data_IF_064234454561
#
_entry.id   IF_064234454561
#
_cell.length_a   1.000
_cell.length_b   1.000
_cell.length_c   1.000
_cell.angle_alpha   90.00
_cell.angle_beta   90.00
_cell.angle_gamma   90.00
#
_symmetry.space_group_name_H-M   'P 1'
#
loop_
_entity.id
_entity.type
_entity.pdbx_description
1 polymer ?
#
# COMPACT_ATOMS: atom_id res chain seq x y z
N UNK A 1 -60.77 20.54 -62.45
CA UNK A 1 -59.98 19.46 -61.69
C UNK A 1 -58.88 18.30 -62.51
N UNK A 2 -57.70 18.79 -62.34
CA UNK A 2 -57.22 17.86 -63.09
C UNK A 2 -56.96 16.56 -62.39
N UNK A 3 -56.89 15.64 -62.84
CA UNK A 3 -56.91 14.22 -62.83
C UNK A 3 -55.50 13.67 -62.57
N UNK A 4 -55.16 13.77 -61.18
CA UNK A 4 -53.46 13.02 -61.08
C UNK A 4 -53.13 11.73 -61.93
N UNK A 5 -52.12 12.22 -62.68
CA UNK A 5 -51.48 10.72 -63.65
C UNK A 5 -51.02 9.72 -62.34
N UNK A 6 -51.51 8.42 -62.40
CA UNK A 6 -51.29 7.24 -61.69
C UNK A 6 -49.88 7.23 -62.22
N UNK A 7 -48.86 6.71 -60.25
CA UNK A 7 -47.26 6.44 -61.02
C UNK A 7 -47.22 5.49 -61.36
N UNK A 8 -45.88 5.59 -62.63
CA UNK A 8 -45.65 4.17 -63.01
C UNK A 8 -45.27 3.63 -62.30
N UNK A 9 -44.23 1.88 -62.99
CA UNK A 9 -43.98 1.14 -61.92
C UNK A 9 -42.56 1.59 -61.60
N UNK A 10 -41.64 2.29 -62.19
CA UNK A 10 -40.14 2.80 -61.82
C UNK A 10 -40.24 3.71 -60.74
N UNK A 11 -41.24 5.01 -61.29
CA UNK A 11 -41.74 5.93 -59.82
C UNK A 11 -41.76 5.24 -58.56
N UNK A 12 -42.49 4.15 -58.47
CA UNK A 12 -43.03 2.84 -57.09
C UNK A 12 -41.66 2.59 -57.01
N UNK A 13 -41.09 2.32 -57.50
CA UNK A 13 -40.03 1.58 -57.15
C UNK A 13 -39.23 2.32 -56.62
N UNK A 14 -38.42 3.70 -56.89
CA UNK A 14 -37.85 4.30 -56.47
C UNK A 14 -38.07 4.65 -55.19
N UNK A 15 -39.63 5.61 -54.96
CA UNK A 15 -40.42 5.80 -53.61
C UNK A 15 -39.77 4.51 -52.70
N UNK A 16 -40.01 3.36 -53.37
CA UNK A 16 -39.55 2.03 -51.99
C UNK A 16 -38.60 1.96 -52.02
N UNK A 17 -37.69 1.97 -52.64
CA UNK A 17 -36.26 2.12 -52.27
C UNK A 17 -35.77 3.26 -51.35
N UNK A 18 -36.41 4.47 -51.72
CA UNK A 18 -35.52 6.07 -50.69
C UNK A 18 -36.24 5.60 -49.41
N UNK A 19 -37.59 4.96 -48.74
CA UNK A 19 -38.28 4.82 -48.26
C UNK A 19 -37.61 3.54 -47.06
N UNK A 20 -36.86 2.42 -48.09
CA UNK A 20 -36.01 1.47 -47.05
C UNK A 20 -34.76 1.95 -47.17
N UNK A 21 -34.62 3.21 -47.56
CA UNK A 21 -33.05 3.51 -47.34
C UNK A 21 -33.37 4.11 -45.52
N UNK A 22 -34.26 5.15 -45.79
CA UNK A 22 -34.44 6.39 -44.81
C UNK A 22 -35.27 5.27 -43.50
N UNK A 23 -35.65 4.18 -43.42
CA UNK A 23 -35.51 3.09 -42.58
C UNK A 23 -34.43 2.46 -41.79
N UNK A 24 -33.35 2.16 -43.08
CA UNK A 24 -32.40 1.46 -42.64
C UNK A 24 -31.78 2.75 -41.84
N UNK A 25 -31.85 3.81 -42.59
CA UNK A 25 -30.80 5.16 -41.66
C UNK A 25 -31.10 5.49 -40.71
N UNK A 26 -32.18 5.21 -40.20
CA UNK A 26 -33.35 5.53 -38.86
C UNK A 26 -32.91 4.39 -37.51
N UNK A 27 -33.11 2.89 -38.57
CA UNK A 27 -32.60 2.09 -37.41
C UNK A 27 -30.91 2.05 -37.15
N UNK A 28 -29.99 2.57 -38.14
CA UNK A 28 -28.97 2.70 -37.86
C UNK A 28 -28.48 3.49 -36.74
N UNK A 29 -29.48 4.52 -36.70
CA UNK A 29 -28.83 5.94 -36.09
C UNK A 29 -29.50 5.36 -34.37
N UNK A 30 -30.71 4.58 -34.23
CA UNK A 30 -31.27 4.19 -33.23
C UNK A 30 -30.56 3.47 -32.32
N UNK A 31 -29.38 2.11 -33.21
CA UNK A 31 -28.90 1.60 -32.50
C UNK A 31 -27.32 2.32 -31.98
N UNK A 32 -27.67 3.09 -32.65
CA UNK A 32 -26.23 3.69 -32.14
C UNK A 32 -26.11 4.54 -30.89
N UNK A 33 -27.21 5.28 -31.06
CA UNK A 33 -27.37 5.77 -29.81
C UNK A 33 -27.72 5.01 -28.71
N UNK A 34 -28.41 3.69 -28.77
CA UNK A 34 -28.54 3.14 -27.38
C UNK A 34 -27.36 2.41 -27.36
N UNK A 35 -26.16 2.01 -28.30
CA UNK A 35 -24.68 1.64 -27.82
C UNK A 35 -24.37 2.55 -26.78
N UNK A 36 -24.33 4.00 -27.85
CA UNK A 36 -23.46 4.89 -26.84
C UNK A 36 -23.97 5.27 -25.48
N UNK A 37 -25.40 5.47 -25.09
CA UNK A 37 -26.23 5.29 -23.76
C UNK A 37 -25.31 3.94 -23.02
N UNK A 38 -25.57 2.99 -23.40
CA UNK A 38 -24.72 1.65 -23.15
C UNK A 38 -23.46 1.54 -22.67
N UNK A 39 -22.54 2.43 -23.42
CA UNK A 39 -21.29 2.49 -23.22
C UNK A 39 -20.87 3.73 -22.04
N UNK A 40 -22.34 4.33 -21.85
CA UNK A 40 -22.05 6.02 -21.06
C UNK A 40 -22.70 5.00 -19.57
N UNK A 41 -23.24 4.12 -19.80
CA UNK A 41 -23.80 3.23 -18.23
C UNK A 41 -22.47 2.46 -17.95
N UNK A 42 -21.60 1.95 -18.34
CA UNK A 42 -20.84 0.86 -18.35
C UNK A 42 -19.64 1.88 -17.90
N UNK A 43 -19.20 2.98 -18.65
CA UNK A 43 -18.22 3.69 -17.97
C UNK A 43 -18.40 4.05 -16.75
N UNK A 44 -19.55 5.09 -16.32
CA UNK A 44 -20.10 5.25 -15.49
C UNK A 44 -20.03 4.35 -14.02
N UNK A 45 -20.35 2.71 -14.23
CA UNK A 45 -20.26 1.83 -13.45
C UNK A 45 -18.97 1.73 -13.09
N UNK A 46 -17.72 1.45 -14.57
CA UNK A 46 -16.40 1.42 -14.03
C UNK A 46 -15.53 2.23 -13.55
N UNK A 47 -16.27 3.49 -13.63
CA UNK A 47 -15.60 4.71 -13.13
C UNK A 47 -15.87 4.58 -11.26
N UNK A 48 -16.77 3.90 -11.12
CA UNK A 48 -17.30 3.98 -9.45
C UNK A 48 -16.71 3.05 -8.65
N UNK A 49 -17.08 1.44 -9.20
CA UNK A 49 -15.87 0.79 -9.34
C UNK A 49 -14.29 0.99 -8.62
N UNK A 50 -13.89 1.41 -9.84
CA UNK A 50 -12.56 2.20 -9.95
C UNK A 50 -12.39 2.72 -8.90
N UNK A 51 -13.24 4.05 -8.10
CA UNK A 51 -12.93 4.75 -7.39
C UNK A 51 -13.37 3.91 -5.67
N UNK A 52 -14.41 3.36 -5.68
CA UNK A 52 -14.48 2.52 -4.71
C UNK A 52 -13.01 1.82 -4.14
N UNK A 53 -12.84 1.16 -5.21
CA UNK A 53 -11.74 0.50 -4.70
C UNK A 53 -10.24 1.26 -4.56
N UNK A 54 -10.27 2.10 -5.37
CA UNK A 54 -9.08 3.13 -5.24
C UNK A 54 -9.01 3.38 -3.49
N UNK A 55 -10.21 3.74 -2.77
CA UNK A 55 -10.97 4.67 -1.65
C UNK A 55 -9.96 3.34 -0.51
N UNK A 56 -10.73 1.83 -0.71
CA UNK A 56 -10.33 0.98 -0.24
C UNK A 56 -8.94 0.93 0.09
N UNK A 57 -8.33 0.65 -1.26
CA UNK A 57 -6.61 0.42 -0.96
C UNK A 57 -6.00 1.20 -0.42
N UNK A 58 -6.60 2.75 -0.39
CA UNK A 58 -5.69 4.11 0.29
C UNK A 58 -5.82 3.56 1.96
N UNK A 59 -7.23 3.45 2.14
CA UNK A 59 -7.48 2.55 3.78
C UNK A 59 -6.40 1.78 3.85
N UNK A 60 -6.44 0.86 3.27
CA UNK A 60 -5.36 -0.28 3.97
C UNK A 60 -4.22 0.09 3.91
N UNK A 61 -3.56 1.04 3.22
CA UNK A 61 -2.41 1.68 3.07
C UNK A 61 -1.77 2.10 4.18
N UNK A 62 -2.60 3.23 4.31
CA UNK A 62 -2.91 4.00 5.74
C UNK A 62 -2.64 3.64 6.75
N UNK A 63 -3.29 2.02 6.87
CA UNK A 63 -3.47 1.46 8.27
C UNK A 63 -2.37 0.90 8.38
N UNK A 64 -1.83 -0.18 7.63
CA UNK A 64 -0.80 -0.94 7.19
C UNK A 64 0.78 0.23 7.58
N UNK A 65 1.03 1.40 7.18
CA UNK A 65 2.08 2.29 7.45
C UNK A 65 2.09 2.27 8.43
N UNK A 66 0.69 2.95 9.48
CA UNK A 66 0.18 3.08 10.77
C UNK A 66 1.09 1.65 11.42
N UNK A 67 0.59 0.67 11.53
CA UNK A 67 1.24 -0.75 11.95
C UNK A 67 2.96 -0.69 12.12
N UNK A 68 3.23 -0.51 10.87
CA UNK A 68 4.97 -0.43 10.00
C UNK A 68 5.56 0.10 11.01
N UNK A 69 5.11 1.37 11.33
CA UNK A 69 5.64 2.51 12.01
C UNK A 69 5.60 2.25 13.35
N UNK A 70 4.81 1.94 14.14
CA UNK A 70 4.58 1.49 15.51
C UNK A 70 5.27 0.39 15.82
N UNK A 71 5.16 -0.57 15.19
CA UNK A 71 6.41 -1.87 15.41
C UNK A 71 7.78 -1.50 14.49
N UNK A 72 8.20 -1.04 14.28
CA UNK A 72 9.91 0.29 13.74
C UNK A 72 9.99 0.59 15.24
N UNK A 73 9.12 1.42 15.95
CA UNK A 73 9.35 2.43 17.05
C UNK A 73 9.74 1.43 18.22
N UNK A 74 8.72 0.02 18.10
CA UNK A 74 8.72 -0.63 19.20
C UNK A 74 10.40 -1.44 19.58
N UNK A 75 10.52 -1.92 17.80
CA UNK A 75 11.64 -2.70 18.02
C UNK A 75 13.13 -2.13 17.91
N UNK A 76 12.96 -0.52 17.54
CA UNK A 76 14.19 0.58 17.95
C UNK A 76 14.32 0.95 19.41
N UNK A 77 13.09 0.46 20.24
CA UNK A 77 13.20 0.84 21.64
C UNK A 77 13.65 -0.19 21.98
N UNK A 78 13.33 -1.49 22.20
CA UNK A 78 13.97 -2.44 22.40
C UNK A 78 15.59 -2.74 22.22
N UNK A 79 15.77 -2.65 20.86
CA UNK A 79 17.32 -2.29 20.75
C UNK A 79 18.25 -1.36 21.51
N UNK A 80 17.62 -0.27 21.64
CA UNK A 80 18.44 0.81 22.49
C UNK A 80 18.40 0.39 23.63
N UNK A 81 16.92 -0.18 24.56
CA UNK A 81 17.10 -0.24 25.87
C UNK A 81 18.10 -1.62 26.31
N UNK A 82 18.37 -2.61 25.02
CA UNK A 82 19.00 -4.11 24.95
C UNK A 82 20.51 -3.16 25.21
N UNK A 83 20.91 -2.47 23.97
CA UNK A 83 22.32 -1.45 23.86
C UNK A 83 22.40 -0.88 25.23
N UNK A 84 21.60 0.03 25.48
CA UNK A 84 21.99 0.82 26.72
C UNK A 84 22.12 -0.45 28.45
N UNK A 85 21.30 -1.17 28.30
CA UNK A 85 21.65 -1.87 29.70
C UNK A 85 23.20 -2.88 29.32
N UNK A 86 23.05 -2.99 27.83
CA UNK A 86 25.10 -4.01 27.99
C UNK A 86 26.12 -2.30 28.55
N UNK A 87 25.89 -0.97 27.73
CA UNK A 87 27.01 -0.19 27.68
C UNK A 87 27.14 0.01 29.58
N UNK A 88 25.56 -0.10 30.40
CA UNK A 88 25.28 0.52 31.96
C UNK A 88 26.41 -1.13 32.32
N UNK A 89 26.18 -2.55 32.06
CA UNK A 89 27.06 -3.48 32.48
C UNK A 89 28.52 -3.08 32.38
N UNK A 90 28.87 -2.53 30.97
CA UNK A 90 30.14 -2.24 31.28
C UNK A 90 30.82 -1.33 32.03
N UNK A 91 29.87 -0.30 31.80
CA UNK A 91 30.44 0.83 33.15
C UNK A 91 30.92 0.19 34.34
N UNK A 92 29.67 -0.40 34.87
CA UNK A 92 29.91 -1.43 36.04
C UNK A 92 31.11 -2.66 36.31
N UNK A 93 31.18 -2.81 35.50
CA UNK A 93 32.16 -3.94 35.60
C UNK A 93 33.80 -3.18 35.76
N UNK A 94 34.13 -1.98 34.63
CA UNK A 94 35.03 -1.32 34.86
C UNK A 94 34.97 -0.56 36.23
N UNK A 95 34.16 -0.25 36.67
CA UNK A 95 33.79 0.24 38.57
C UNK A 95 34.56 -1.07 39.48
N UNK A 96 33.78 -2.11 38.93
CA UNK A 96 34.20 -3.37 39.54
C UNK A 96 35.73 -3.87 39.35
N UNK A 97 36.50 -3.86 38.80
CA UNK A 97 37.68 -3.89 38.48
C UNK A 97 38.49 -2.65 38.93
N UNK A 98 37.92 -1.45 39.01
CA UNK A 98 39.07 -0.71 39.82
C UNK A 98 38.73 -0.58 41.37
N UNK A 99 37.50 -0.94 42.23
CA UNK A 99 37.39 -1.13 43.45
C UNK A 99 38.57 -2.31 43.40
N UNK A 100 38.44 -3.95 42.85
CA UNK A 100 39.14 -4.84 42.95
C UNK A 100 40.80 -4.63 43.51
N UNK A 101 41.55 -3.40 42.28
CA UNK A 101 42.93 -3.30 42.47
C UNK A 101 43.06 -2.65 43.55
N UNK A 102 41.64 -2.11 44.40
CA UNK A 102 41.94 -1.06 45.36
C UNK A 102 42.27 -2.42 46.36
N UNK A 103 41.53 -3.15 46.62
CA UNK A 103 41.25 -3.99 47.87
C UNK A 103 42.53 -5.03 47.54
N UNK A 104 43.51 -5.26 46.51
CA UNK A 104 44.68 -5.90 46.60
C UNK A 104 45.92 -5.01 47.27
N UNK A 105 45.66 -3.72 46.96
CA UNK A 105 46.32 -2.76 47.16
C UNK A 105 46.70 -2.30 48.66
N UNK A 106 45.05 -2.40 49.24
CA UNK A 106 44.48 -2.60 50.62
C UNK A 106 45.03 -3.68 51.80
N UNK A 107 45.72 -4.78 50.80
CA UNK A 107 46.41 -6.20 51.41
C UNK A 107 44.82 -7.16 51.82
N UNK A 108 43.96 -7.09 51.54
CA UNK A 108 42.41 -7.52 51.33
C UNK A 108 42.61 -8.49 50.45
N UNK A 109 42.90 -9.12 49.75
CA UNK A 109 42.74 -10.16 49.20
C UNK A 109 44.28 -10.20 48.16
N UNK A 110 44.66 -11.65 48.14
CA UNK A 110 45.67 -11.96 47.73
C UNK A 110 46.40 -11.63 45.68
N UNK A 111 46.97 -12.02 45.12
CA UNK A 111 47.49 -11.63 44.16
C UNK A 111 46.90 -13.24 43.28
N UNK A 112 46.92 -14.26 43.36
CA UNK A 112 46.20 -15.16 42.95
C UNK A 112 44.70 -15.24 42.93
N UNK A 113 43.90 -14.14 44.14
CA UNK A 113 42.34 -14.33 44.41
C UNK A 113 42.25 -12.86 43.08
N UNK A 114 43.02 -11.94 43.20
CA UNK A 114 42.79 -11.00 42.35
C UNK A 114 43.07 -11.03 40.72
N UNK A 115 44.13 -11.83 40.18
CA UNK A 115 44.21 -12.67 38.79
C UNK A 115 42.60 -13.57 38.53
N UNK A 116 42.58 -14.16 39.43
CA UNK A 116 41.41 -14.90 39.26
C UNK A 116 39.69 -14.29 39.48
N UNK A 117 39.34 -12.80 39.85
CA UNK A 117 38.43 -12.61 39.94
C UNK A 117 38.32 -11.48 38.84
N UNK A 118 39.23 -10.88 38.16
CA UNK A 118 39.64 -9.80 37.51
C UNK A 118 39.51 -10.07 36.49
N UNK A 119 39.59 -11.63 36.09
CA UNK A 119 40.03 -12.57 34.29
C UNK A 119 38.12 -12.87 34.46
N UNK A 120 37.81 -13.17 35.44
CA UNK A 120 35.98 -13.49 35.17
C UNK A 120 35.28 -12.13 35.02
N UNK A 121 35.65 -11.03 35.31
CA UNK A 121 35.20 -9.82 34.96
C UNK A 121 35.69 -9.50 33.45
N UNK A 122 36.84 -9.54 33.35
CA UNK A 122 36.77 -9.24 31.56
C UNK A 122 35.98 -10.16 30.88
N UNK A 123 35.96 -11.50 31.14
CA UNK A 123 35.51 -12.68 30.47
C UNK A 123 33.68 -11.91 29.73
N UNK A 124 33.10 -11.39 30.60
CA UNK A 124 31.76 -10.77 30.92
C UNK A 124 31.81 -9.21 29.48
N UNK A 125 32.73 -8.55 29.17
CA UNK A 125 32.72 -7.32 28.80
C UNK A 125 33.12 -8.38 27.58
#
# INVERSE_FOLDING_TARGET
MAKQKKPGYIERFLKRADKAIDEAVNQGIKRADEILDDAVEYGKIAASEAEKRSRELRKHAKTEAVKIKSRGEQELTKGLSAARKLAASEKENLETLAKLAELRKAGVITESEFQSKKKKILDRI
#
